data_IF_203046275736
#
_entry.id   IF_203046275736
#
_cell.length_a   1.000
_cell.length_b   1.000
_cell.length_c   1.000
_cell.angle_alpha   90.00
_cell.angle_beta   90.00
_cell.angle_gamma   90.00
#
_symmetry.space_group_name_H-M   'P 1'
#
loop_
_entity.id
_entity.type
_entity.pdbx_description
1 polymer ?
#
# COMPACT_ATOMS: atom_id res chain seq x y z
N UNK A 1 9.56 -7.47 19.44
CA UNK A 1 8.42 -7.87 19.03
C UNK A 1 7.87 -6.62 19.20
N UNK A 2 7.08 -6.69 17.69
CA UNK A 2 6.84 -5.35 17.05
C UNK A 2 4.97 -5.47 17.21
N UNK A 3 4.77 -4.06 17.98
CA UNK A 3 3.55 -4.26 18.15
C UNK A 3 2.58 -3.83 17.35
N UNK A 4 2.08 -4.77 16.66
CA UNK A 4 0.72 -4.67 15.34
C UNK A 4 -0.47 -4.77 16.43
N UNK A 5 -0.85 -3.27 16.52
CA UNK A 5 -1.98 -3.01 17.31
C UNK A 5 -3.16 -3.25 16.46
N UNK A 6 -3.24 -3.12 15.24
CA UNK A 6 -4.40 -3.80 14.01
C UNK A 6 -4.62 -5.10 14.14
N UNK A 7 -3.60 -5.66 14.20
CA UNK A 7 -3.71 -7.37 14.41
C UNK A 7 -4.34 -7.80 15.55
N UNK A 8 -4.13 -7.19 16.43
CA UNK A 8 -4.61 -7.67 17.74
C UNK A 8 -5.57 -7.38 18.10
N UNK A 9 -6.65 -5.90 17.24
CA UNK A 9 -7.67 -5.78 17.28
C UNK A 9 -8.43 -6.47 16.63
N UNK A 10 -7.89 -7.04 15.19
CA UNK A 10 -8.56 -8.00 14.69
C UNK A 10 -8.86 -9.53 15.10
N UNK A 11 -7.97 -10.32 16.19
CA UNK A 11 -7.56 -11.53 16.25
C UNK A 11 -8.82 -11.34 17.59
N UNK A 12 -9.09 -10.51 18.46
CA UNK A 12 -10.27 -9.94 19.50
C UNK A 12 -11.01 -9.60 19.45
N UNK A 13 -11.12 -9.85 18.02
CA UNK A 13 -13.13 -9.25 17.36
C UNK A 13 -13.32 -7.95 17.76
N UNK A 14 -12.46 -6.63 17.98
CA UNK A 14 -12.80 -5.05 18.55
C UNK A 14 -13.23 -5.21 17.23
N UNK A 15 -13.84 -3.76 17.35
CA UNK A 15 -14.38 -2.84 16.20
C UNK A 15 -13.27 -2.24 15.45
N UNK A 16 -12.76 -1.90 14.68
CA UNK A 16 -11.68 -1.76 13.96
C UNK A 16 -11.83 -0.42 12.52
N UNK A 17 -11.66 0.43 12.92
CA UNK A 17 -11.64 1.44 11.47
C UNK A 17 -10.33 1.83 11.11
N UNK A 18 -10.37 1.80 9.61
CA UNK A 18 -9.18 1.91 8.55
C UNK A 18 -9.62 2.98 7.64
N UNK A 19 -8.95 4.08 7.15
CA UNK A 19 -9.03 5.05 6.14
C UNK A 19 -7.89 4.21 5.48
N UNK A 20 -8.01 5.27 3.86
CA UNK A 20 -7.59 4.72 3.35
C UNK A 20 -6.76 6.75 2.72
N UNK A 21 -5.45 6.42 1.84
CA UNK A 21 -4.65 7.78 1.50
C UNK A 21 -4.35 7.13 -0.22
N UNK A 22 -4.38 7.51 -0.76
CA UNK A 22 -3.41 7.45 -2.42
C UNK A 22 -2.50 8.42 -2.44
N UNK A 23 -1.04 7.54 -2.56
CA UNK A 23 0.01 7.65 -3.04
C UNK A 23 -0.13 9.07 -3.87
N UNK A 24 0.37 10.37 -3.45
CA UNK A 24 0.65 11.46 -4.80
C UNK A 24 1.67 11.10 -5.89
N UNK A 25 1.60 11.61 -7.06
CA UNK A 25 1.95 11.74 -7.93
C UNK A 25 2.95 13.01 -8.00
N UNK A 26 4.20 12.96 -6.86
CA UNK A 26 4.39 13.99 -5.77
C UNK A 26 5.95 13.17 -5.72
N UNK A 27 6.80 13.96 -5.29
CA UNK A 27 8.17 13.54 -4.64
C UNK A 27 8.25 14.02 -3.31
N UNK A 28 7.77 15.14 -3.06
CA UNK A 28 7.09 15.76 -1.27
C UNK A 28 6.43 15.45 -0.36
N UNK A 29 7.79 14.84 0.24
CA UNK A 29 7.73 13.95 1.51
C UNK A 29 6.77 14.32 2.44
N UNK A 30 6.17 15.81 2.41
CA UNK A 30 5.44 16.51 3.64
C UNK A 30 4.11 16.52 2.76
N UNK A 31 3.56 16.31 1.25
CA UNK A 31 2.45 15.83 1.29
C UNK A 31 1.82 14.88 1.38
N UNK A 32 2.59 13.88 1.57
CA UNK A 32 2.24 12.68 2.33
C UNK A 32 1.76 12.58 3.84
N UNK A 33 2.71 13.24 4.49
CA UNK A 33 2.39 13.47 5.71
C UNK A 33 1.58 14.46 6.21
N UNK A 34 1.21 15.29 5.68
CA UNK A 34 0.27 16.15 5.92
C UNK A 34 -1.36 15.89 5.34
N UNK A 35 -1.49 14.41 4.59
CA UNK A 35 -3.18 14.34 4.13
C UNK A 35 -2.82 12.99 5.17
N UNK A 36 -2.19 11.95 6.06
CA UNK A 36 -2.76 11.53 7.16
C UNK A 36 -2.66 11.74 8.86
N UNK A 37 -1.96 12.93 8.58
CA UNK A 37 -1.36 13.68 10.05
C UNK A 37 -2.59 13.69 10.85
N UNK A 38 -4.15 14.08 10.00
CA UNK A 38 -5.09 14.37 10.39
C UNK A 38 -6.18 12.77 11.07
N UNK A 39 -6.09 11.71 10.44
CA UNK A 39 -6.34 10.58 10.39
C UNK A 39 -5.64 10.00 12.00
N UNK A 40 -4.48 10.42 12.55
CA UNK A 40 -3.92 9.45 13.48
C UNK A 40 -4.58 9.90 14.61
N UNK A 41 -4.34 8.39 15.76
CA UNK A 41 -4.97 8.04 16.47
C UNK A 41 -6.48 8.20 16.01
N UNK A 42 -6.85 7.91 14.96
CA UNK A 42 -8.92 8.67 14.71
C UNK A 42 -8.34 6.81 13.85
N UNK A 43 -7.70 6.59 13.16
CA UNK A 43 -7.83 5.12 12.25
C UNK A 43 -6.99 3.94 12.93
N UNK A 44 -7.47 3.38 13.12
CA UNK A 44 -6.41 1.52 13.57
C UNK A 44 -5.58 1.80 12.29
N UNK A 45 -5.73 1.62 11.35
CA UNK A 45 -4.47 1.62 10.49
C UNK A 45 -5.01 2.38 8.93
N UNK A 46 -4.23 2.69 8.08
CA UNK A 46 -4.37 3.85 6.72
C UNK A 46 -4.23 2.13 5.97
N UNK A 47 -5.29 2.81 4.52
CA UNK A 47 -4.90 1.62 3.47
C UNK A 47 -4.17 2.47 2.21
N UNK A 48 -3.03 2.25 1.87
CA UNK A 48 -2.14 3.09 1.00
C UNK A 48 -2.52 2.24 -0.38
N UNK A 49 -3.28 2.56 -1.21
CA UNK A 49 -3.47 2.43 -2.55
C UNK A 49 -1.83 2.08 -3.78
N UNK A 50 -2.03 1.72 -4.31
CA UNK A 50 -1.04 1.20 -4.98
C UNK A 50 -1.23 1.14 -6.85
N UNK A 51 -1.01 1.94 -7.32
CA UNK A 51 -1.54 2.33 -8.96
C UNK A 51 -2.94 2.51 -9.05
N UNK A 52 -3.39 3.24 -8.58
CA UNK A 52 -4.93 3.55 -8.22
C UNK A 52 -5.57 4.07 -9.52
N UNK A 53 -6.66 3.76 -10.23
CA UNK A 53 -7.19 3.90 -11.87
C UNK A 53 -5.79 3.55 -13.04
N UNK A 54 -5.11 2.71 -12.52
CA UNK A 54 -4.07 2.36 -13.17
C UNK A 54 -3.16 3.50 -13.96
N UNK A 55 -3.19 4.35 -12.68
CA UNK A 55 -1.97 5.76 -13.24
C UNK A 55 -0.68 5.62 -12.47
N UNK A 56 0.27 5.89 -12.76
CA UNK A 56 1.56 6.41 -12.00
C UNK A 56 1.30 7.20 -10.53
N UNK A 57 1.89 6.17 -9.64
CA UNK A 57 1.66 7.20 -8.46
C UNK A 57 3.20 7.18 -7.59
N UNK A 58 3.29 7.56 -7.03
CA UNK A 58 4.45 7.28 -5.85
C UNK A 58 4.13 5.88 -5.37
N UNK A 59 5.28 4.84 -4.47
CA UNK A 59 5.09 3.78 -4.73
C UNK A 59 4.66 3.93 -3.21
N UNK A 60 3.40 2.36 -3.19
CA UNK A 60 3.05 2.57 -2.02
C UNK A 60 3.68 1.82 -0.78
N UNK A 61 4.77 1.25 -1.52
CA UNK A 61 6.09 1.01 0.00
C UNK A 61 6.73 2.19 0.79
N UNK A 62 6.89 2.84 -0.07
CA UNK A 62 7.40 4.10 -0.03
C UNK A 62 6.76 4.86 0.94
N UNK A 63 5.68 4.98 0.48
CA UNK A 63 4.19 6.01 1.20
C UNK A 63 4.14 5.37 2.60
N UNK A 64 4.18 3.77 2.68
CA UNK A 64 3.26 2.89 3.67
C UNK A 64 4.90 3.39 5.03
N UNK A 65 6.33 3.20 4.35
CA UNK A 65 7.02 3.48 5.08
C UNK A 65 7.36 4.71 5.97
N UNK A 66 7.07 6.05 4.81
CA UNK A 66 6.87 7.13 5.68
C UNK A 66 5.68 7.36 6.79
N UNK A 67 4.66 6.63 6.39
CA UNK A 67 2.92 6.33 7.30
C UNK A 67 4.28 6.11 8.95
N UNK A 68 4.75 4.50 8.58
CA UNK A 68 5.04 3.61 9.74
C UNK A 68 5.92 4.98 10.34
N UNK A 69 6.82 5.97 9.89
CA UNK A 69 8.04 6.36 10.68
C UNK A 69 7.07 7.28 11.34
N UNK A 70 5.80 8.13 11.22
CA UNK A 70 5.22 9.24 12.42
C UNK A 70 4.31 8.26 12.81
N UNK A 71 4.17 7.35 12.79
CA UNK A 71 3.55 6.32 14.35
C UNK A 71 2.13 5.61 13.53
N UNK A 72 2.12 5.63 12.90
CA UNK A 72 0.71 5.11 11.80
C UNK A 72 0.94 4.11 11.51
N UNK A 73 0.15 2.88 11.57
CA UNK A 73 -0.07 2.23 10.86
C UNK A 73 -0.57 1.52 9.46
N UNK A 74 0.32 1.42 8.44
CA UNK A 74 0.05 0.99 7.48
C UNK A 74 -0.52 -0.08 6.59
N UNK A 75 -1.54 -0.12 6.05
CA UNK A 75 -1.62 -1.69 4.85
C UNK A 75 -1.21 -1.18 3.93
N UNK A 76 -0.10 -2.01 3.17
CA UNK A 76 0.09 -2.21 2.32
C UNK A 76 -0.73 -2.48 1.20
N UNK A 77 -1.40 -1.71 0.43
CA UNK A 77 -1.92 -3.08 -1.00
C UNK A 77 -0.50 -2.84 -2.02
N UNK A 78 -0.78 -3.92 -2.24
CA UNK A 78 0.02 -4.75 -3.47
C UNK A 78 -0.76 -5.12 -4.73
N UNK A 79 -0.33 -4.39 -5.62
CA UNK A 79 -1.22 -4.56 -6.57
C UNK A 79 -0.12 -5.86 -7.86
N UNK A 80 -0.92 -6.89 -8.19
CA UNK A 80 -0.16 -7.99 -9.22
C UNK A 80 -0.22 -7.76 -10.72
N UNK A 81 -0.63 -6.05 -10.74
CA UNK A 81 -0.74 -6.02 -12.55
C UNK A 81 0.58 -6.03 -13.20
N UNK A 82 1.34 -5.23 -12.73
CA UNK A 82 2.75 -4.55 -12.95
C UNK A 82 4.11 -5.47 -12.41
N UNK A 83 3.52 -6.40 -11.47
CA UNK A 83 4.82 -7.18 -11.60
C UNK A 83 4.81 -8.31 -11.66
N UNK A 84 6.12 -8.74 -12.24
CA UNK A 84 6.25 -10.88 -11.75
C UNK A 84 6.49 -10.80 -10.06
N UNK A 85 6.82 -12.77 -10.28
CA UNK A 85 7.00 -12.65 -8.85
C UNK A 85 7.76 -12.63 -8.23
N UNK A 86 8.90 -12.72 -9.19
CA UNK A 86 10.35 -11.78 -8.18
C UNK A 86 10.36 -10.60 -7.21
N UNK A 87 9.63 -9.62 -8.65
CA UNK A 87 8.90 -7.85 -8.08
C UNK A 87 8.09 -8.32 -6.68
N UNK A 88 6.92 -9.17 -6.80
CA UNK A 88 6.25 -9.19 -5.65
C UNK A 88 7.14 -9.77 -4.39
N UNK A 89 7.78 -11.02 -4.46
CA UNK A 89 8.75 -11.39 -3.54
C UNK A 89 9.96 -10.40 -3.10
N UNK A 90 10.30 -9.30 -3.72
CA UNK A 90 11.30 -8.60 -3.64
C UNK A 90 10.70 -7.22 -2.63
N UNK A 91 9.40 -6.94 -3.09
CA UNK A 91 8.71 -6.33 -2.54
C UNK A 91 8.03 -6.25 -1.21
N UNK A 92 7.88 -7.44 -1.25
CA UNK A 92 7.15 -8.05 0.10
C UNK A 92 8.19 -8.63 1.31
N UNK A 93 9.72 -8.81 0.98
CA UNK A 93 10.63 -8.57 1.84
C UNK A 93 10.93 -7.21 2.45
N UNK A 94 11.21 -6.35 1.30
CA UNK A 94 11.23 -5.04 1.38
C UNK A 94 10.29 -4.21 2.68
N UNK A 95 9.30 -4.51 2.46
CA UNK A 95 8.33 -4.02 3.61
C UNK A 95 8.60 -4.97 5.00
N UNK A 96 8.83 -6.07 5.27
CA UNK A 96 8.99 -6.98 6.11
C UNK A 96 10.36 -5.78 6.63
N UNK A 97 11.35 -5.89 5.99
CA UNK A 97 12.52 -4.87 6.56
C UNK A 97 11.75 -3.56 7.04
N UNK A 98 10.86 -3.24 6.51
CA UNK A 98 10.45 -1.61 7.24
C UNK A 98 9.55 -1.94 8.09
N UNK A 99 8.96 -2.94 8.75
CA UNK A 99 8.11 -3.01 9.58
C UNK A 99 6.67 -2.98 8.98
N UNK A 100 6.65 -3.29 8.04
CA UNK A 100 5.31 -3.24 7.16
C UNK A 100 4.08 -4.37 7.34
N UNK A 101 3.80 -4.88 8.15
CA UNK A 101 3.08 -5.96 8.34
C UNK A 101 1.66 -6.50 7.85
N UNK A 102 1.41 -5.60 8.00
CA UNK A 102 0.06 -5.34 7.05
C UNK A 102 -0.41 -5.67 5.36
N UNK A 103 -0.45 -5.93 4.41
CA UNK A 103 -0.45 -6.23 3.19
C UNK A 103 -1.92 -6.62 2.64
N UNK A 104 -2.52 -5.87 2.01
CA UNK A 104 -3.65 -6.29 0.96
C UNK A 104 -2.95 -6.50 -0.60
N UNK A 105 -3.11 -7.56 -1.17
CA UNK A 105 -2.98 -8.07 -2.28
C UNK A 105 -4.17 -7.90 -3.07
N UNK A 106 -4.02 -7.31 -4.59
CA UNK A 106 -5.02 -6.93 -5.03
C UNK A 106 -4.74 -6.75 -6.93
N UNK A 107 -5.64 -7.43 -7.61
CA UNK A 107 -5.34 -7.39 -8.97
C UNK A 107 -4.72 -6.39 -9.66
N UNK A 108 -5.22 -4.83 -9.26
CA UNK A 108 -5.22 -3.50 -9.45
C UNK A 108 -6.62 -3.40 -10.50
N UNK A 109 -6.73 -1.81 -11.02
CA UNK A 109 -7.00 -1.41 -11.80
C UNK A 109 -7.33 -2.00 -13.77
N UNK A 110 -8.15 -2.25 -14.35
CA UNK A 110 -7.27 -2.25 -16.12
C UNK A 110 -6.70 -1.13 -16.65
N UNK A 111 -5.73 -1.29 -17.21
CA UNK A 111 -5.18 -0.17 -18.07
C UNK A 111 -6.26 -0.06 -18.53
N UNK A 112 -6.79 1.13 -18.81
CA UNK A 112 -7.38 1.94 -20.60
C UNK A 112 -7.13 1.79 -21.47
N UNK A 113 -5.81 2.24 -22.03
CA UNK A 113 -5.11 2.97 -23.35
C UNK A 113 -4.14 1.28 -23.69
N UNK A 114 -4.15 0.92 -24.73
CA UNK A 114 -2.97 0.24 -25.07
C UNK A 114 -1.85 0.70 -25.40
N UNK A 115 -1.61 1.93 -25.16
CA UNK A 115 -0.35 2.69 -25.35
C UNK A 115 0.26 2.59 -23.98
N UNK A 116 -0.33 2.19 -22.82
CA UNK A 116 0.44 1.55 -21.51
C UNK A 116 0.40 0.30 -21.41
N UNK A 117 0.16 -0.55 -22.19
CA UNK A 117 0.40 -2.07 -22.27
C UNK A 117 1.83 -2.21 -22.65
N UNK A 118 2.80 -2.84 -21.41
CA UNK A 118 4.37 -2.75 -21.61
C UNK A 118 4.92 -4.02 -21.70
N UNK A 119 4.17 -4.72 -21.22
CA UNK A 119 4.34 -6.57 -20.89
C UNK A 119 3.11 -7.00 -20.87
N UNK A 120 3.04 -8.74 -21.31
CA UNK A 120 1.79 -9.51 -21.18
C UNK A 120 2.88 -9.92 -19.75
N UNK A 121 0.90 -9.83 -18.36
CA UNK A 121 1.13 -10.68 -17.53
C UNK A 121 1.06 -12.00 -17.89
N UNK A 122 1.12 -12.88 -16.98
CA UNK A 122 0.30 -13.97 -17.04
C UNK A 122 -0.82 -14.23 -17.23
N UNK A 123 -1.93 -13.17 -16.69
CA UNK A 123 -3.37 -12.69 -16.77
C UNK A 123 -3.87 -12.71 -18.04
N UNK A 124 -2.71 -11.90 -19.04
CA UNK A 124 -2.84 -11.96 -20.10
C UNK A 124 -3.04 -12.74 -21.36
N UNK A 125 -2.16 -13.87 -20.77
CA UNK A 125 -1.32 -15.27 -21.49
C UNK A 125 -2.91 -16.01 -21.14
N UNK A 126 -3.82 -16.35 -20.87
CA UNK A 126 -4.65 -17.09 -20.39
C UNK A 126 -6.19 -16.57 -21.78
#
# INVERSE_FOLDING_TARGET
MINNNFEKKLKSKEFVFTAETSPPDSTVRSEITDRVLCLKDLADAINVTDGASAKSHLSSLVVSSIIKDIEIEPILQLTTRDRNRIAIQSDLLGAWTLNIQNILCIYGDQVETCLLYTSPSPRDLW
#
